data_IF_412417555424
#
_entry.id   IF_412417555424
#
_cell.length_a   1.000
_cell.length_b   1.000
_cell.length_c   1.000
_cell.angle_alpha   90.00
_cell.angle_beta   90.00
_cell.angle_gamma   90.00
#
_symmetry.space_group_name_H-M   'P 1'
#
loop_
_entity.id
_entity.type
_entity.pdbx_description
1 polymer ?
#
# COMPACT_ATOMS: atom_id res chain seq x y z
N UNK A 1 -14.20 20.28 -37.42
CA UNK A 1 -13.64 19.26 -36.38
C UNK A 1 -14.16 21.03 -35.61
N UNK A 2 -14.52 21.19 -34.48
CA UNK A 2 -14.63 22.64 -33.63
C UNK A 2 -13.36 21.86 -32.48
N UNK A 3 -12.79 23.45 -32.85
CA UNK A 3 -11.70 23.97 -31.69
C UNK A 3 -12.40 24.00 -30.29
N UNK A 4 -12.04 23.45 -29.09
CA UNK A 4 -12.50 23.27 -27.90
C UNK A 4 -11.62 24.45 -27.12
N UNK A 5 -11.49 25.89 -26.68
CA UNK A 5 -11.37 26.57 -26.36
C UNK A 5 -11.15 26.18 -24.94
N UNK A 6 -10.00 25.35 -24.45
CA UNK A 6 -9.42 25.31 -23.31
C UNK A 6 -8.73 26.37 -22.43
N UNK A 7 -9.08 27.24 -22.76
CA UNK A 7 -9.03 28.38 -21.14
C UNK A 7 -10.35 28.40 -20.52
N UNK A 8 -11.03 27.77 -20.45
CA UNK A 8 -12.12 27.89 -19.44
C UNK A 8 -12.17 27.33 -18.07
N UNK A 9 -11.14 26.94 -18.19
CA UNK A 9 -10.56 25.98 -16.81
C UNK A 9 -10.00 26.51 -16.01
N UNK A 10 -9.03 27.25 -16.14
CA UNK A 10 -8.32 28.15 -15.36
C UNK A 10 -8.61 29.48 -14.25
N UNK A 11 -8.61 29.28 -13.19
CA UNK A 11 -9.37 29.85 -12.24
C UNK A 11 -8.05 31.36 -11.80
N UNK A 12 -7.33 32.18 -11.93
CA UNK A 12 -6.60 33.54 -11.40
C UNK A 12 -6.78 33.29 -9.88
N UNK A 13 -5.67 32.53 -9.48
CA UNK A 13 -5.30 32.41 -8.16
C UNK A 13 -4.37 33.90 -7.63
N UNK A 14 -5.13 34.81 -6.95
CA UNK A 14 -3.99 36.00 -6.47
C UNK A 14 -3.15 35.55 -5.36
N UNK A 15 -1.98 34.91 -5.03
CA UNK A 15 -0.85 34.72 -4.73
C UNK A 15 0.04 35.97 -3.77
N UNK A 16 -0.41 35.80 -2.47
CA UNK A 16 0.75 36.72 -2.03
C UNK A 16 1.77 35.75 -0.91
N UNK A 17 3.33 36.11 -1.29
CA UNK A 17 4.15 35.04 -0.93
C UNK A 17 5.04 35.94 -0.70
N UNK A 18 6.14 35.54 0.42
CA UNK A 18 7.24 36.48 0.89
C UNK A 18 8.41 36.45 -0.24
N UNK A 19 9.12 37.42 -0.56
CA UNK A 19 10.46 37.52 -1.38
C UNK A 19 11.09 36.57 -1.70
N UNK A 20 11.76 35.89 -0.59
CA UNK A 20 12.67 35.04 -0.55
C UNK A 20 12.32 33.86 -1.43
N UNK A 21 11.13 33.51 -0.94
CA UNK A 21 10.23 32.20 -1.42
C UNK A 21 9.66 32.39 -2.96
N UNK A 22 9.59 33.67 -3.30
CA UNK A 22 9.28 34.08 -4.36
C UNK A 22 10.49 33.69 -5.68
N UNK A 23 11.93 34.18 -5.14
CA UNK A 23 13.30 34.34 -5.78
C UNK A 23 13.69 32.62 -5.81
N UNK A 24 13.34 31.90 -4.69
CA UNK A 24 13.59 30.06 -4.56
C UNK A 24 11.97 29.46 -5.64
N UNK A 25 11.39 29.73 -6.28
CA UNK A 25 10.36 29.30 -7.07
C UNK A 25 11.19 30.27 -8.42
N UNK A 26 10.95 31.09 -8.70
CA UNK A 26 11.83 31.53 -9.92
C UNK A 26 12.91 31.32 -10.55
N UNK A 27 14.03 30.78 -9.50
CA UNK A 27 15.50 29.64 -10.03
C UNK A 27 14.91 28.62 -10.08
N UNK A 28 13.71 27.78 -9.60
CA UNK A 28 13.79 26.61 -9.54
C UNK A 28 12.94 26.46 -11.27
N UNK A 29 12.20 27.14 -11.29
CA UNK A 29 11.28 27.21 -12.53
C UNK A 29 12.45 27.25 -13.97
N UNK A 30 13.74 28.45 -13.78
CA UNK A 30 14.26 29.32 -14.69
C UNK A 30 15.16 27.30 -14.79
N UNK A 31 15.82 26.91 -13.66
CA UNK A 31 16.20 25.41 -14.29
C UNK A 31 15.79 24.80 -14.57
N UNK A 32 14.63 24.90 -14.71
CA UNK A 32 13.59 23.23 -15.30
C UNK A 32 13.21 23.75 -16.50
N UNK A 33 13.90 25.10 -17.47
CA UNK A 33 12.40 25.96 -18.31
C UNK A 33 11.40 25.96 -17.82
N UNK A 34 10.78 26.33 -16.95
CA UNK A 34 9.07 26.26 -16.74
C UNK A 34 8.86 27.83 -16.18
N UNK A 35 7.28 27.92 -16.95
CA UNK A 35 6.96 28.80 -16.02
C UNK A 35 6.94 28.99 -14.31
N UNK A 36 7.11 30.21 -13.92
CA UNK A 36 6.65 30.10 -12.54
C UNK A 36 5.28 29.69 -11.87
N UNK A 37 4.24 30.12 -12.92
CA UNK A 37 3.11 29.28 -12.41
C UNK A 37 2.98 28.05 -12.72
N UNK A 38 3.62 27.29 -13.74
CA UNK A 38 3.70 25.83 -13.89
C UNK A 38 4.28 25.12 -12.41
N UNK A 39 5.78 25.79 -11.89
CA UNK A 39 5.80 24.88 -11.10
C UNK A 39 5.47 25.07 -9.84
N UNK A 40 4.73 26.36 -9.42
CA UNK A 40 3.85 26.14 -8.84
C UNK A 40 2.64 25.71 -8.53
N UNK A 41 2.06 25.43 -9.69
CA UNK A 41 1.15 24.44 -9.77
C UNK A 41 1.80 22.85 -9.54
N UNK A 42 2.48 22.65 -9.97
CA UNK A 42 2.96 20.97 -9.94
C UNK A 42 3.58 21.01 -8.41
N UNK A 43 3.99 21.90 -7.63
CA UNK A 43 4.48 21.31 -6.06
C UNK A 43 3.17 22.08 -5.53
N UNK A 44 1.91 22.61 -5.87
CA UNK A 44 0.67 22.58 -4.87
C UNK A 44 0.20 20.91 -5.43
N UNK A 45 0.23 20.63 -6.63
CA UNK A 45 -0.15 19.20 -7.00
C UNK A 45 0.54 17.83 -6.67
N UNK A 46 1.50 18.47 -6.05
CA UNK A 46 2.45 17.42 -6.04
C UNK A 46 2.01 17.21 -4.07
N UNK A 47 2.06 18.14 -3.38
CA UNK A 47 1.85 18.60 -1.74
C UNK A 47 0.50 17.99 -1.20
N UNK A 48 -0.49 18.12 -2.60
CA UNK A 48 -1.63 17.60 -2.38
C UNK A 48 -2.00 15.89 -2.38
N UNK A 49 -1.42 15.68 -3.83
CA UNK A 49 -1.17 14.41 -3.35
C UNK A 49 0.27 13.43 -2.56
N UNK A 50 0.93 14.17 -2.22
CA UNK A 50 1.30 13.50 -0.69
C UNK A 50 0.94 13.40 0.43
N UNK A 51 -0.20 14.67 0.34
CA UNK A 51 -1.39 14.71 1.84
C UNK A 51 -2.20 13.35 1.85
N UNK A 52 -2.67 13.23 0.36
CA UNK A 52 -3.49 12.42 0.19
C UNK A 52 -3.23 10.89 0.25
N UNK A 53 -1.94 10.36 -0.11
CA UNK A 53 -1.68 9.25 0.07
C UNK A 53 -1.77 8.67 1.44
N UNK A 54 -0.95 9.52 2.31
CA UNK A 54 -0.80 8.75 4.02
C UNK A 54 -1.30 9.56 5.13
N UNK A 55 -1.90 10.98 4.67
CA UNK A 55 -3.06 11.69 5.42
C UNK A 55 -4.40 12.03 4.83
N UNK A 56 -4.59 11.30 3.05
CA UNK A 56 -6.28 11.74 2.76
C UNK A 56 -7.27 11.48 3.96
N UNK A 57 -8.32 11.20 3.43
CA UNK A 57 -9.16 11.24 4.33
C UNK A 57 -9.84 10.08 4.44
N UNK A 58 -8.56 8.17 4.15
CA UNK A 58 -8.45 7.41 4.99
C UNK A 58 -8.25 7.04 6.08
N UNK A 59 -7.27 7.84 6.51
CA UNK A 59 -6.95 7.87 7.80
C UNK A 59 -6.84 9.14 8.43
N UNK A 60 -7.51 9.63 9.25
CA UNK A 60 -7.97 11.00 10.25
C UNK A 60 -6.88 10.84 11.57
N UNK A 61 -6.28 9.55 11.93
CA UNK A 61 -5.80 9.70 13.18
C UNK A 61 -4.19 10.31 13.20
N UNK A 62 -4.22 10.92 13.62
CA UNK A 62 -2.27 12.10 13.36
C UNK A 62 -1.54 10.49 14.27
N UNK A 63 -1.53 9.93 15.17
CA UNK A 63 -0.91 8.91 15.41
C UNK A 63 -0.43 8.32 14.85
N UNK A 64 -1.63 7.45 14.08
CA UNK A 64 -1.60 6.60 13.19
C UNK A 64 -0.65 6.79 12.01
N UNK A 65 -0.95 8.09 11.11
CA UNK A 65 -0.40 8.53 9.98
C UNK A 65 1.05 8.61 10.62
N UNK A 66 1.43 8.93 11.40
CA UNK A 66 2.77 9.40 11.69
C UNK A 66 3.96 8.07 11.84
N UNK A 67 2.94 7.13 12.71
CA UNK A 67 3.74 5.89 13.00
C UNK A 67 4.01 5.08 11.07
N UNK A 68 2.49 5.21 10.49
CA UNK A 68 2.94 4.72 9.26
C UNK A 68 3.85 5.33 8.29
N UNK A 69 4.20 6.48 8.20
CA UNK A 69 5.31 7.69 7.81
C UNK A 69 6.55 6.79 8.28
N UNK A 70 6.81 6.52 9.60
CA UNK A 70 7.80 6.00 10.07
C UNK A 70 8.30 4.77 10.23
N UNK A 71 7.65 3.91 9.86
CA UNK A 71 7.81 2.47 9.15
C UNK A 71 8.03 2.48 7.93
N UNK A 72 7.21 3.62 6.60
CA UNK A 72 7.53 3.51 5.43
C UNK A 72 9.38 4.19 4.95
N UNK A 73 9.38 5.13 5.56
CA UNK A 73 10.69 5.54 5.85
C UNK A 73 11.79 4.54 6.21
N UNK A 74 11.87 3.88 7.47
CA UNK A 74 12.54 2.66 7.77
C UNK A 74 12.23 2.06 6.58
N UNK A 75 11.38 1.34 6.49
CA UNK A 75 11.75 0.18 4.81
C UNK A 75 12.71 0.77 3.83
N UNK A 76 12.28 2.08 3.41
CA UNK A 76 13.12 2.63 2.50
C UNK A 76 14.04 2.53 2.62
N UNK A 77 14.76 3.38 3.77
CA UNK A 77 16.05 3.39 4.06
C UNK A 77 16.67 2.25 4.06
N UNK A 78 16.31 1.27 4.83
CA UNK A 78 16.67 -0.09 5.21
C UNK A 78 16.83 -1.11 3.65
N UNK A 79 16.00 -1.03 2.84
CA UNK A 79 15.72 -1.66 2.00
C UNK A 79 16.77 -1.17 0.84
N UNK A 80 16.75 0.18 0.95
CA UNK A 80 17.86 0.91 -0.56
C UNK A 80 19.04 0.34 -0.19
N UNK A 81 19.27 0.44 1.88
CA UNK A 81 20.97 0.24 1.54
C UNK A 81 21.60 -1.55 1.42
N UNK A 82 20.30 -2.00 1.94
CA UNK A 82 20.20 -3.50 1.86
C UNK A 82 20.61 -3.67 0.31
N UNK A 83 19.87 -3.40 -0.66
CA UNK A 83 19.91 -3.67 -2.21
C UNK A 83 21.16 -3.01 -2.60
N UNK A 84 21.49 -2.05 -2.45
CA UNK A 84 23.11 -1.20 -2.91
C UNK A 84 24.42 -2.03 -2.33
N UNK A 85 23.94 -2.62 -0.75
CA UNK A 85 25.22 -3.82 -0.42
C UNK A 85 25.18 -4.84 -0.55
N UNK A 86 24.11 -5.69 -1.40
CA UNK A 86 24.02 -6.68 -2.23
C UNK A 86 23.92 -6.89 -3.30
N UNK A 87 23.97 -5.68 -4.59
CA UNK A 87 24.06 -5.66 -5.72
C UNK A 87 25.19 -4.95 -6.49
N UNK A 88 25.61 -3.60 -5.57
CA UNK A 88 26.44 -2.45 -5.79
C UNK A 88 26.07 -1.82 -7.13
N UNK A 89 24.84 -1.92 -7.57
CA UNK A 89 23.81 -0.98 -8.18
C UNK A 89 23.29 0.30 -7.72
N UNK A 90 22.83 1.68 -8.40
CA UNK A 90 22.39 2.34 -8.22
C UNK A 90 20.66 2.20 -8.66
N UNK A 91 20.84 1.54 -9.62
CA UNK A 91 19.17 1.23 -10.18
C UNK A 91 18.71 -0.22 -9.35
N UNK A 92 19.40 -0.91 -9.20
CA UNK A 92 19.12 -1.66 -8.01
C UNK A 92 17.73 -1.49 -6.66
N UNK A 93 19.31 -0.32 -6.01
CA UNK A 93 18.31 0.47 -4.98
C UNK A 93 17.19 1.17 -5.10
N UNK A 94 17.62 2.24 -6.55
CA UNK A 94 16.04 2.83 -6.82
C UNK A 94 15.00 1.70 -6.76
N UNK A 95 14.97 0.43 -7.02
CA UNK A 95 13.83 -0.62 -7.37
C UNK A 95 14.29 -1.55 -5.83
N UNK A 96 14.42 -1.27 -4.77
CA UNK A 96 15.02 -2.38 -3.84
C UNK A 96 13.83 -3.03 -3.41
N UNK A 97 12.41 -3.01 -3.93
CA UNK A 97 11.72 -3.95 -3.38
C UNK A 97 11.44 -5.03 -4.55
N UNK A 98 12.17 -4.88 -5.74
CA UNK A 98 12.23 -6.40 -6.36
C UNK A 98 13.25 -7.42 -6.20
N UNK A 99 14.10 -7.04 -5.15
CA UNK A 99 15.18 -7.45 -4.89
C UNK A 99 14.76 -8.43 -3.57
N UNK A 100 14.94 -9.53 -3.18
CA UNK A 100 14.00 -10.93 -1.97
C UNK A 100 14.95 -10.19 -0.99
N UNK A 101 16.38 -9.96 -0.71
CA UNK A 101 16.72 -9.82 0.78
C UNK A 101 16.83 -8.49 1.01
N UNK A 102 16.64 -7.37 -0.32
CA UNK A 102 15.64 -6.21 0.30
C UNK A 102 15.17 -5.66 0.84
N UNK A 103 14.00 -6.31 0.11
CA UNK A 103 12.51 -6.21 0.71
C UNK A 103 12.67 -7.00 2.14
N UNK A 104 12.84 -8.10 2.56
CA UNK A 104 13.21 -8.62 3.73
C UNK A 104 13.96 -7.75 4.80
N UNK A 105 14.75 -7.11 4.62
CA UNK A 105 15.49 -6.15 5.60
C UNK A 105 14.63 -4.79 5.46
N UNK A 106 13.65 -4.57 4.87
CA UNK A 106 12.61 -3.25 4.66
C UNK A 106 11.42 -3.76 5.74
N UNK A 107 10.89 -5.11 5.34
CA UNK A 107 10.00 -6.06 6.40
C UNK A 107 10.83 -6.07 7.88
N UNK A 108 11.84 -6.20 8.14
CA UNK A 108 12.41 -6.40 9.46
C UNK A 108 12.21 -4.97 10.05
N UNK A 109 12.89 -3.27 9.62
CA UNK A 109 12.72 -2.37 9.83
C UNK A 109 11.17 -2.26 10.41
N UNK A 110 10.02 -2.38 9.30
CA UNK A 110 8.91 -2.21 9.59
C UNK A 110 8.59 -2.95 11.25
N UNK A 111 8.86 -3.89 11.39
CA UNK A 111 8.33 -5.15 12.85
C UNK A 111 9.18 -4.49 13.72
N UNK A 112 10.74 -3.61 13.34
CA UNK A 112 10.99 -3.30 14.77
C UNK A 112 10.30 -1.95 14.75
N UNK A 113 10.02 -1.21 14.13
CA UNK A 113 8.91 0.20 14.42
C UNK A 113 7.99 -0.36 14.95
N UNK A 114 7.36 -1.15 14.98
CA UNK A 114 6.04 -1.77 15.14
C UNK A 114 6.23 -1.87 16.55
N UNK A 115 7.33 -3.13 16.84
CA UNK A 115 7.25 -3.62 18.03
C UNK A 115 8.19 -2.21 19.29
N UNK A 116 8.96 -1.49 18.43
CA UNK A 116 9.02 -0.06 19.54
C UNK A 116 7.97 0.68 20.05
N UNK A 117 6.95 0.81 19.17
CA UNK A 117 6.00 1.50 19.72
C UNK A 117 4.53 0.47 20.54
N UNK A 118 5.15 -0.41 20.69
CA UNK A 118 4.00 -1.78 21.41
C UNK A 118 3.67 -0.95 22.51
N UNK A 119 2.60 -0.68 23.24
CA UNK A 119 2.38 -0.28 24.58
C UNK A 119 2.55 -1.42 24.94
N UNK A 120 3.36 -1.60 26.59
CA UNK A 120 3.51 -2.89 27.86
C UNK A 120 2.09 -3.08 27.97
N UNK A 121 1.94 -4.22 28.30
CA UNK A 121 0.88 -5.46 28.95
C UNK A 121 0.48 -6.50 27.75
N UNK A 122 -0.71 -6.92 28.26
CA UNK A 122 -0.82 -8.64 28.36
C UNK A 122 -1.78 -8.51 26.68
N UNK A 123 -1.04 -8.91 25.33
CA UNK A 123 -1.67 -8.93 23.99
C UNK A 123 -2.51 -10.06 23.90
N UNK A 124 -2.83 -10.96 24.57
CA UNK A 124 -3.65 -11.81 24.71
C UNK A 124 -4.83 -11.46 24.54
N UNK A 125 -5.63 -12.82 23.35
CA UNK A 125 -6.79 -11.89 22.43
C UNK A 125 -8.10 -11.77 24.26
N UNK A 126 -8.91 -11.39 24.02
CA UNK A 126 -10.07 -11.34 25.38
C UNK A 126 -10.98 -12.75 25.28
N UNK A 127 -11.14 -13.29 26.39
CA UNK A 127 -11.89 -14.59 26.65
C UNK A 127 -13.31 -13.81 26.82
N UNK A 128 -13.89 -13.91 25.28
CA UNK A 128 -15.55 -13.65 25.33
C UNK A 128 -15.45 -14.57 24.72
N UNK A 129 -17.12 -14.65 25.51
CA UNK A 129 -18.36 -15.29 25.26
C UNK A 129 -19.68 -15.04 25.04
N UNK A 130 -19.84 -15.50 23.94
CA UNK A 130 -21.25 -15.41 23.68
C UNK A 130 -22.71 -15.95 24.53
N UNK A 131 -23.52 -15.00 24.17
CA UNK A 131 -24.69 -15.87 24.41
C UNK A 131 -25.62 -17.12 24.71
N UNK A 132 -24.71 -17.97 23.94
CA UNK A 132 -24.64 -18.70 23.73
C UNK A 132 -23.51 -20.13 23.89
N UNK A 133 -22.27 -19.38 24.64
CA UNK A 133 -21.11 -19.91 25.25
C UNK A 133 -20.69 -20.01 23.98
N UNK A 134 -20.80 -19.50 22.98
CA UNK A 134 -19.30 -20.21 21.99
C UNK A 134 -18.37 -19.11 22.73
N UNK A 135 -16.99 -19.15 22.80
CA UNK A 135 -15.65 -18.63 22.67
C UNK A 135 -15.26 -17.94 21.73
N UNK A 136 -15.01 -16.94 21.72
CA UNK A 136 -14.35 -15.81 20.33
C UNK A 136 -12.75 -15.90 20.64
N UNK A 137 -12.61 -16.40 21.45
CA UNK A 137 -11.03 -15.84 21.70
C UNK A 137 -10.01 -16.48 20.28
N UNK A 138 -10.53 -17.26 19.55
CA UNK A 138 -10.23 -17.98 17.97
C UNK A 138 -10.27 -17.08 17.09
N UNK A 139 -11.43 -15.86 17.13
CA UNK A 139 -11.85 -14.75 15.82
C UNK A 139 -11.19 -13.58 16.79
N UNK A 140 -10.94 -13.18 17.48
CA UNK A 140 -9.83 -12.03 17.99
C UNK A 140 -8.39 -12.34 17.96
N UNK A 141 -8.05 -13.70 18.32
CA UNK A 141 -6.36 -13.67 18.09
C UNK A 141 -6.27 -13.55 16.44
N UNK A 142 -7.13 -13.76 15.80
CA UNK A 142 -6.85 -13.46 13.82
C UNK A 142 -7.34 -12.16 13.22
N UNK A 143 -7.75 -11.58 14.17
CA UNK A 143 -8.93 -9.90 13.44
C UNK A 143 -7.39 -9.09 13.07
N UNK A 144 -6.51 -9.32 13.14
CA UNK A 144 -5.22 -8.17 12.44
C UNK A 144 -4.97 -8.89 11.45
N UNK A 145 -4.95 -10.16 11.06
CA UNK A 145 -4.32 -10.60 9.95
C UNK A 145 -5.92 -10.77 8.49
N UNK A 146 -7.14 -11.04 9.58
CA UNK A 146 -8.39 -11.41 8.63
C UNK A 146 -8.47 -9.47 7.95
N UNK A 147 -8.24 -8.68 8.81
CA UNK A 147 -8.62 -7.40 8.13
C UNK A 147 -6.94 -7.20 7.04
N UNK A 148 -5.97 -7.37 7.27
CA UNK A 148 -4.93 -7.31 6.88
C UNK A 148 -5.60 -8.53 4.94
N UNK A 149 -5.59 -9.63 5.11
CA UNK A 149 -6.46 -10.52 4.25
C UNK A 149 -7.30 -10.03 2.83
N UNK A 150 -8.43 -9.39 4.03
CA UNK A 150 -9.89 -8.57 3.53
C UNK A 150 -9.12 -7.27 2.36
N UNK A 151 -8.34 -6.46 3.11
CA UNK A 151 -7.89 -5.01 2.39
C UNK A 151 -6.80 -6.17 1.26
N UNK A 152 -6.00 -7.04 1.42
CA UNK A 152 -4.87 -7.64 0.12
C UNK A 152 -5.62 -7.77 -0.71
N UNK A 153 -6.82 -8.60 -0.42
CA UNK A 153 -8.25 -9.25 -1.28
C UNK A 153 -8.59 -8.01 -2.36
N UNK A 154 -8.98 -7.53 -1.72
CA UNK A 154 -10.19 -5.87 -2.37
C UNK A 154 -8.96 -5.45 -2.89
N UNK A 155 -7.36 -4.71 -2.96
CA UNK A 155 -6.84 -4.57 -3.82
C UNK A 155 -6.29 -5.03 -4.93
N UNK A 156 -6.38 -6.50 -4.48
CA UNK A 156 -6.20 -7.20 -5.65
C UNK A 156 -7.06 -7.16 -6.79
N UNK A 157 -8.56 -7.46 -6.49
CA UNK A 157 -9.54 -7.49 -7.69
C UNK A 157 -9.94 -6.37 -7.79
N UNK A 158 -9.13 -4.84 -6.74
CA UNK A 158 -9.43 -3.64 -7.84
C UNK A 158 -10.87 -3.79 -7.11
N UNK A 159 -10.97 -4.32 -6.11
CA UNK A 159 -13.10 -4.16 -5.91
C UNK A 159 -13.11 -3.74 -4.24
N UNK A 160 -13.72 -3.38 -3.64
CA UNK A 160 -14.09 -3.11 -2.85
C UNK A 160 -15.68 -3.65 -1.86
N UNK A 161 -15.68 -4.28 -0.86
CA UNK A 161 -16.42 -4.96 -0.27
C UNK A 161 -17.68 -3.72 0.62
N UNK A 162 -17.41 -2.87 -0.02
CA UNK A 162 -18.20 -1.43 0.57
C UNK A 162 -18.36 -0.45 0.09
N UNK A 163 -19.17 0.56 -0.17
CA UNK A 163 -19.21 1.49 -0.96
C UNK A 163 -18.32 2.47 -0.43
N UNK A 164 -18.08 2.78 0.84
CA UNK A 164 -16.94 3.70 1.46
C UNK A 164 -15.54 2.92 1.69
N UNK A 165 -15.41 1.93 1.21
CA UNK A 165 -13.81 1.45 0.65
C UNK A 165 -13.66 1.85 -0.66
N UNK A 166 -14.59 1.86 -1.49
CA UNK A 166 -14.26 2.14 -2.92
C UNK A 166 -12.63 3.02 -3.46
N UNK A 167 -12.86 4.34 -2.71
CA UNK A 167 -12.51 5.44 -2.94
C UNK A 167 -10.24 4.74 -2.46
N UNK A 168 -10.77 3.87 -1.23
CA UNK A 168 -9.36 3.49 -0.73
C UNK A 168 -8.65 2.74 -1.18
N UNK A 169 -9.79 1.73 -1.65
CA UNK A 169 -8.84 0.63 -3.06
C UNK A 169 -8.32 0.89 -3.66
N UNK A 170 -8.79 1.94 -4.44
CA UNK A 170 -8.33 2.49 -5.76
C UNK A 170 -7.03 3.60 -5.50
N UNK A 171 -7.22 3.96 -4.50
CA UNK A 171 -5.98 4.77 -4.04
C UNK A 171 -4.90 3.66 -3.52
N UNK A 172 -5.08 2.80 -2.75
CA UNK A 172 -3.79 1.99 -2.47
C UNK A 172 -3.42 1.16 -3.89
N UNK A 173 -4.33 1.00 -4.68
CA UNK A 173 -4.24 -0.21 -5.67
C UNK A 173 -3.36 0.99 -6.48
N UNK A 174 -3.54 2.13 -6.98
CA UNK A 174 -3.12 2.78 -7.86
C UNK A 174 -1.46 3.14 -7.20
N UNK A 175 -1.77 3.39 -6.18
CA UNK A 175 -0.27 3.35 -5.53
C UNK A 175 1.12 2.42 -5.11
N UNK A 176 0.28 1.01 -5.24
CA UNK A 176 0.71 0.26 -5.71
C UNK A 176 1.74 -0.03 -6.90
N UNK A 177 0.66 0.52 -8.00
CA UNK A 177 1.73 0.18 -9.49
C UNK A 177 1.96 -1.57 -9.35
N UNK A 178 3.11 -1.62 -9.97
CA UNK A 178 3.47 -3.29 -10.37
C UNK A 178 3.33 -4.33 -9.47
N UNK A 179 3.87 -3.38 -8.09
CA UNK A 179 3.29 -4.59 -6.89
C UNK A 179 2.00 -5.03 -6.67
N UNK A 180 0.80 -4.55 -7.22
CA UNK A 180 -0.23 -5.00 -7.35
C UNK A 180 -0.23 -6.50 -7.72
N UNK A 181 0.56 -6.79 -8.99
CA UNK A 181 0.87 -7.92 -9.29
C UNK A 181 1.03 -9.12 -8.83
N UNK A 182 2.16 -8.27 -7.79
CA UNK A 182 2.46 -9.83 -6.79
C UNK A 182 1.64 -10.13 -6.22
N UNK A 183 0.58 -9.42 -5.55
CA UNK A 183 -0.59 -9.39 -4.58
C UNK A 183 -1.62 -10.58 -5.16
N UNK A 184 -2.14 -10.12 -6.28
CA UNK A 184 -2.98 -11.00 -7.70
C UNK A 184 -2.34 -12.21 -7.69
N UNK A 185 -1.11 -12.76 -8.16
CA UNK A 185 -0.48 -14.08 -8.23
C UNK A 185 -0.61 -14.70 -6.42
N UNK A 186 -0.84 -13.94 -5.87
CA UNK A 186 -0.41 -14.76 -4.28
C UNK A 186 -1.95 -15.07 -3.80
N UNK A 187 -2.84 -13.69 -3.98
CA UNK A 187 -4.39 -13.93 -3.32
C UNK A 187 -5.51 -14.43 -4.24
N UNK A 188 -4.62 -14.41 -5.74
CA UNK A 188 -6.12 -15.11 -6.38
C UNK A 188 -5.68 -16.78 -6.74
N UNK A 189 -4.10 -17.10 -6.50
CA UNK A 189 -3.53 -18.23 -6.63
C UNK A 189 -4.12 -18.22 -8.44
N UNK A 190 -3.23 -19.62 -8.88
CA UNK A 190 -3.93 -20.35 -10.45
C UNK A 190 -5.13 -20.45 -9.71
N UNK A 191 -6.16 -19.58 -10.31
CA UNK A 191 -7.95 -20.26 -10.20
C UNK A 191 -7.86 -21.69 -10.45
N UNK A 192 -7.52 -23.06 -9.85
CA UNK A 192 -7.62 -24.20 -9.81
C UNK A 192 -9.14 -24.56 -10.21
N UNK A 193 -9.73 -24.39 -11.28
CA UNK A 193 -10.90 -24.60 -11.57
C UNK A 193 -11.40 -25.66 -10.68
N UNK A 194 -12.82 -25.75 -10.01
CA UNK A 194 -12.81 -26.68 -9.29
C UNK A 194 -13.07 -27.81 -9.93
N UNK A 195 -12.82 -28.25 -11.20
CA UNK A 195 -13.30 -29.02 -12.46
C UNK A 195 -11.84 -30.16 -11.58
N UNK A 196 -10.66 -29.87 -11.63
CA UNK A 196 -9.32 -30.71 -11.21
C UNK A 196 -9.22 -31.16 -9.70
N UNK A 197 -9.62 -30.58 -8.96
CA UNK A 197 -9.80 -31.01 -7.50
C UNK A 197 -10.57 -32.15 -6.99
N UNK A 198 -11.72 -32.20 -7.81
CA UNK A 198 -12.77 -33.35 -7.73
C UNK A 198 -12.53 -34.81 -8.16
N UNK A 199 -11.76 -34.57 -9.19
CA UNK A 199 -11.06 -35.74 -10.49
C UNK A 199 -10.13 -36.64 -9.81
N UNK A 200 -9.51 -36.42 -8.77
CA UNK A 200 -8.15 -36.98 -8.83
C UNK A 200 -8.24 -38.07 -7.17
N UNK A 201 -9.62 -38.11 -6.47
CA UNK A 201 -9.85 -39.07 -5.40
C UNK A 201 -10.49 -40.12 -5.41
N UNK A 202 -11.24 -40.29 -6.90
CA UNK A 202 -12.16 -41.27 -6.66
C UNK A 202 -11.24 -42.46 -8.05
N UNK A 203 -10.76 -42.55 -8.20
CA UNK A 203 -9.87 -43.76 -8.77
C UNK A 203 -9.44 -45.10 -8.07
N UNK A 204 -10.63 -45.66 -7.33
CA UNK A 204 -10.91 -47.17 -6.92
C UNK A 204 -9.75 -47.79 -6.86
N UNK A 205 -9.19 -48.41 -6.14
CA UNK A 205 -8.56 -49.48 -5.50
C UNK A 205 -9.80 -50.64 -6.19
N UNK A 206 -9.43 -51.38 -7.69
CA UNK A 206 -10.57 -52.55 -7.90
C UNK A 206 -9.60 -53.80 -7.14
N UNK A 207 -10.35 -54.30 -6.60
CA UNK A 207 -9.81 -55.64 -5.52
C UNK A 207 -9.73 -56.37 -6.51
N UNK A 208 -8.33 -57.62 -6.37
CA UNK A 208 -8.37 -58.51 -6.89
C UNK A 208 -8.77 -59.54 -6.55
N UNK A 209 -9.96 -60.23 -6.71
CA UNK A 209 -10.65 -61.09 -6.40
C UNK A 209 -9.50 -62.15 -6.88
N UNK A 210 -8.76 -63.77 -6.35
CA UNK A 210 -8.24 -64.86 -6.84
C UNK A 210 -9.57 -65.73 -7.30
N UNK A 211 -8.83 -66.60 -7.80
CA UNK A 211 -9.87 -67.78 -7.82
C UNK A 211 -8.92 -68.60 -7.96
#
# INVERSE_FOLDING_TARGET
>A
MAQVDDTENFVQVRIRMQRDLQQRLDRSANERGASMNAEIVERLERSIASDTIIGGPIIEDRPVIALARMMASAMHDAGRTAAFMATRSAAETANWYGNAFAYDQAVQAAATVLEAFRPPGNTAAPRLKTNTGEDLSQTFSTLGSGFANSLIEEVARGAARTAEDVSKVSIIANGLMHLRDRITDRAIGPTTTPKEVWGSKYKGKRAGGKK
#
